data_IF_092606428798
#
_entry.id   IF_092606428798
#
_cell.length_a   1.000
_cell.length_b   1.000
_cell.length_c   1.000
_cell.angle_alpha   90.00
_cell.angle_beta   90.00
_cell.angle_gamma   90.00
#
_symmetry.space_group_name_H-M   'P 1'
#
loop_
_entity.id
_entity.type
_entity.pdbx_description
1 polymer ?
#
# COMPACT_ATOMS: atom_id res chain seq x y z
N UNK A 1 -12.68 26.43 1.29
CA UNK A 1 -10.99 27.42 0.48
C UNK A 1 -10.12 27.30 1.52
N UNK A 2 -10.17 28.59 2.08
CA UNK A 2 -8.85 28.62 3.18
C UNK A 2 -8.58 27.94 3.83
N UNK A 3 -9.46 27.05 4.36
CA UNK A 3 -9.60 25.96 5.79
C UNK A 3 -9.10 24.77 5.46
N UNK A 4 -9.40 24.30 4.27
CA UNK A 4 -9.46 23.25 3.45
C UNK A 4 -7.77 22.80 3.40
N UNK A 5 -7.53 23.75 2.96
CA UNK A 5 -5.78 24.06 2.44
C UNK A 5 -4.85 23.91 4.06
N UNK A 6 -5.50 25.06 4.77
CA UNK A 6 -4.80 24.73 6.33
C UNK A 6 -4.98 23.16 6.67
N UNK A 7 -6.02 22.51 6.60
CA UNK A 7 -6.49 21.29 7.16
C UNK A 7 -5.45 20.29 6.43
N UNK A 8 -5.51 20.62 5.16
CA UNK A 8 -4.51 19.55 4.40
C UNK A 8 -2.89 19.98 4.66
N UNK A 9 -2.70 20.58 4.95
CA UNK A 9 -0.96 21.69 5.07
C UNK A 9 -0.54 20.36 6.81
N UNK A 10 -1.91 21.10 7.69
CA UNK A 10 -1.45 20.40 8.98
C UNK A 10 -1.67 18.57 8.80
N UNK A 11 -2.19 17.94 8.24
CA UNK A 11 -2.37 16.53 7.75
C UNK A 11 -1.14 15.91 7.18
N UNK A 12 -0.13 16.99 6.31
CA UNK A 12 0.76 16.40 5.74
C UNK A 12 1.50 16.35 6.79
N UNK A 13 2.15 17.40 7.59
CA UNK A 13 2.99 17.28 8.80
C UNK A 13 3.12 16.66 9.86
N UNK A 14 1.74 16.09 10.27
CA UNK A 14 1.39 15.14 10.96
C UNK A 14 2.04 13.76 10.41
N UNK A 15 1.33 13.59 9.32
CA UNK A 15 1.79 11.81 8.89
C UNK A 15 3.02 11.77 8.42
N UNK A 16 4.19 13.21 8.18
CA UNK A 16 5.75 13.06 8.31
C UNK A 16 6.28 13.15 9.55
N UNK A 17 5.71 13.74 10.65
CA UNK A 17 6.29 14.18 12.16
C UNK A 17 6.73 12.70 12.70
N UNK A 18 6.60 11.69 12.54
CA UNK A 18 7.26 10.29 13.08
C UNK A 18 7.41 9.40 11.91
N UNK A 19 7.77 10.03 10.72
CA UNK A 19 8.91 9.29 9.73
C UNK A 19 10.25 9.55 9.92
N UNK A 20 10.98 8.20 9.99
CA UNK A 20 12.41 8.26 9.84
C UNK A 20 12.76 8.73 8.32
N UNK A 21 14.07 10.21 8.75
CA UNK A 21 14.11 10.10 7.77
C UNK A 21 14.90 9.31 6.77
N UNK A 22 15.73 8.37 6.90
CA UNK A 22 16.57 7.56 6.41
C UNK A 22 15.76 6.08 5.91
N UNK A 23 14.45 5.84 6.71
CA UNK A 23 13.86 4.91 6.12
C UNK A 23 12.93 5.10 5.19
N UNK A 24 13.14 5.24 4.03
CA UNK A 24 12.16 5.20 3.09
C UNK A 24 11.46 4.32 2.82
N UNK A 25 10.22 4.30 2.54
CA UNK A 25 9.19 3.54 1.91
C UNK A 25 9.57 2.86 0.58
N UNK A 26 9.88 1.41 1.12
CA UNK A 26 10.39 0.38 -0.37
C UNK A 26 9.43 1.36 -1.51
N UNK A 27 9.63 1.54 -2.74
CA UNK A 27 8.69 1.75 -3.80
C UNK A 27 7.97 0.84 -3.85
N UNK A 28 6.83 0.63 -4.28
CA UNK A 28 6.11 -0.42 -5.07
C UNK A 28 6.42 -0.50 -5.72
N UNK A 29 6.81 -1.77 -6.08
CA UNK A 29 7.00 -2.26 -7.50
C UNK A 29 5.54 -3.64 -7.62
N UNK A 30 5.48 -3.96 -9.07
CA UNK A 30 4.66 -4.40 -9.93
C UNK A 30 4.33 -5.76 -9.13
N UNK A 31 5.23 -6.69 -8.55
CA UNK A 31 4.81 -7.46 -7.47
C UNK A 31 4.14 -7.44 -6.51
N UNK A 32 3.75 -6.28 -6.36
CA UNK A 32 2.81 -5.44 -4.87
C UNK A 32 1.33 -5.62 -5.54
N UNK A 33 1.28 -5.60 -6.64
CA UNK A 33 -0.28 -5.41 -7.11
C UNK A 33 -0.14 -6.42 -7.83
N UNK A 34 0.73 -7.48 -8.56
CA UNK A 34 0.78 -8.48 -8.84
C UNK A 34 1.51 -10.04 -8.05
N UNK A 35 0.54 -10.11 -6.52
CA UNK A 35 1.33 -10.86 -6.30
C UNK A 35 1.00 -12.76 -6.77
N UNK A 36 -0.04 -12.71 -7.66
CA UNK A 36 -0.04 -13.65 -8.28
C UNK A 36 0.85 -14.46 -9.36
N UNK A 37 1.27 -12.78 -9.92
CA UNK A 37 2.46 -13.40 -10.60
C UNK A 37 3.66 -14.36 -10.01
N UNK A 38 3.78 -14.25 -9.29
CA UNK A 38 5.08 -14.83 -8.19
C UNK A 38 4.76 -16.43 -8.25
N UNK A 39 3.50 -17.10 -8.39
CA UNK A 39 2.94 -18.25 -7.86
C UNK A 39 2.56 -18.70 -9.23
N UNK A 40 3.98 -19.29 -10.11
CA UNK A 40 3.83 -20.02 -11.00
C UNK A 40 3.17 -21.08 -11.47
N UNK A 41 2.47 -21.80 -10.26
CA UNK A 41 1.38 -22.82 -10.04
C UNK A 41 -0.01 -22.54 -10.59
N UNK A 42 -0.32 -23.24 -11.44
CA UNK A 42 -2.36 -22.93 -11.89
C UNK A 42 -2.87 -22.94 -10.58
N UNK A 43 -3.64 -22.00 -9.90
CA UNK A 43 -4.69 -21.99 -9.06
C UNK A 43 -5.84 -22.72 -9.71
N UNK A 44 -5.96 -23.71 -8.66
CA UNK A 44 -7.15 -24.66 -8.68
C UNK A 44 -8.12 -23.87 -8.49
N UNK A 45 -9.56 -24.17 -8.72
CA UNK A 45 -10.66 -23.39 -8.89
C UNK A 45 -11.00 -23.43 -7.13
N UNK A 46 -10.55 -24.84 -6.09
CA UNK A 46 -10.80 -25.00 -5.22
C UNK A 46 -10.23 -24.47 -4.18
N UNK A 47 -9.06 -23.77 -4.07
CA UNK A 47 -7.86 -23.50 -3.69
C UNK A 47 -7.98 -21.84 -3.69
N UNK A 48 -8.73 -21.42 -4.77
CA UNK A 48 -9.09 -19.84 -4.79
C UNK A 48 -10.43 -19.37 -4.22
N UNK A 49 -11.27 -20.65 -3.62
CA UNK A 49 -12.27 -20.79 -2.92
C UNK A 49 -12.01 -20.38 -1.55
N UNK A 50 -11.17 -21.33 -0.95
CA UNK A 50 -10.46 -21.26 0.36
C UNK A 50 -10.15 -19.74 0.77
N UNK A 51 -9.72 -19.65 0.14
CA UNK A 51 -8.48 -17.73 0.68
C UNK A 51 -9.96 -17.07 0.73
N UNK A 52 -11.15 -16.78 0.19
CA UNK A 52 -12.43 -15.95 0.02
C UNK A 52 -13.18 -16.08 1.81
N UNK A 53 -12.94 -17.25 2.23
CA UNK A 53 -13.76 -17.77 3.28
C UNK A 53 -12.96 -17.11 4.98
#
# INVERSE_FOLDING_TARGET
MRVERATGLLAMILANQARDPKKRPVPYTIADFTPHDQDDKPISLEDAKATWA
#
